data_IF_341649679376
#
_entry.id   IF_341649679376
#
_cell.length_a   1.000
_cell.length_b   1.000
_cell.length_c   1.000
_cell.angle_alpha   90.00
_cell.angle_beta   90.00
_cell.angle_gamma   90.00
#
_symmetry.space_group_name_H-M   'P 1'
#
loop_
_entity.id
_entity.type
_entity.pdbx_description
1 polymer ?
#
# COMPACT_ATOMS: atom_id res chain seq x y z
N UNK A 1 2.18 1.02 -18.61
CA UNK A 1 2.06 1.59 -16.77
C UNK A 1 0.80 1.94 -16.52
N UNK A 2 0.34 1.65 -15.07
CA UNK A 2 -0.66 1.80 -14.00
C UNK A 2 -0.16 2.57 -13.31
N UNK A 3 -1.25 3.54 -12.58
CA UNK A 3 -0.60 4.32 -11.41
C UNK A 3 -1.54 3.57 -10.33
N UNK A 4 -0.90 3.66 -9.06
CA UNK A 4 -1.79 2.99 -8.10
C UNK A 4 -3.32 3.60 -8.28
N UNK A 5 -3.97 2.13 -7.98
CA UNK A 5 -5.17 2.01 -7.92
C UNK A 5 -5.54 1.41 -6.48
N UNK A 6 -6.47 2.11 -5.81
CA UNK A 6 -6.90 1.36 -4.56
C UNK A 6 -7.92 -0.07 -4.83
N UNK A 7 -8.15 0.09 -5.67
CA UNK A 7 -9.10 -1.23 -6.13
C UNK A 7 -8.66 -2.88 -5.97
N UNK A 8 -7.28 -2.80 -6.55
CA UNK A 8 -6.62 -4.53 -6.29
C UNK A 8 -6.12 -4.23 -5.46
N UNK A 9 -5.47 -3.00 -4.32
CA UNK A 9 -5.27 -3.29 -3.03
C UNK A 9 -6.49 -3.69 -1.56
N UNK A 10 -7.26 -3.46 -1.91
CA UNK A 10 -9.15 -4.31 -0.85
C UNK A 10 -8.34 -5.32 -0.12
N UNK A 11 -8.36 -5.16 0.66
CA UNK A 11 -7.77 -6.25 2.25
C UNK A 11 -6.10 -6.43 2.13
N UNK A 12 -5.33 -6.05 1.09
CA UNK A 12 -3.71 -6.15 1.26
C UNK A 12 -3.35 -5.12 2.07
N UNK A 13 -2.22 -5.54 2.76
CA UNK A 13 -1.57 -4.45 3.59
C UNK A 13 -0.17 -4.04 2.61
N UNK A 14 -0.60 -3.88 0.97
CA UNK A 14 -0.11 -3.05 0.31
C UNK A 14 -0.28 -1.28 0.47
N UNK A 15 0.99 -0.75 0.22
CA UNK A 15 0.80 0.53 -0.10
C UNK A 15 1.57 0.92 -1.80
N UNK A 16 0.47 0.97 -3.05
CA UNK A 16 1.31 1.56 -4.29
C UNK A 16 1.52 2.99 -4.33
N UNK A 17 3.01 3.24 -4.70
CA UNK A 17 3.19 4.41 -4.56
C UNK A 17 3.78 4.85 -6.22
N UNK A 18 3.56 5.49 -6.72
CA UNK A 18 3.73 6.40 -7.61
C UNK A 18 4.02 7.87 -8.46
N UNK A 19 4.64 8.57 -9.19
CA UNK A 19 4.57 9.59 -9.58
C UNK A 19 4.54 9.56 -11.00
N UNK A 20 4.32 10.99 -11.41
CA UNK A 20 4.46 11.74 -13.01
C UNK A 20 5.28 13.33 -12.50
N UNK A 21 6.34 13.63 -13.31
CA UNK A 21 7.05 15.01 -13.56
C UNK A 21 6.65 15.54 -14.37
N UNK A 22 5.64 16.65 -14.11
CA UNK A 22 5.15 17.85 -15.26
C UNK A 22 6.51 17.61 -16.45
N UNK A 23 6.36 17.52 -17.34
CA UNK A 23 7.15 17.99 -18.47
C UNK A 23 7.62 19.56 -18.74
N UNK A 24 6.55 20.75 -18.34
CA UNK A 24 6.83 22.04 -18.20
C UNK A 24 7.06 22.49 -16.96
N UNK A 25 7.23 21.94 -16.04
CA UNK A 25 7.34 23.07 -14.82
C UNK A 25 8.37 22.00 -13.98
N UNK A 26 8.62 22.27 -13.00
CA UNK A 26 9.46 21.72 -11.73
C UNK A 26 8.48 21.26 -10.74
N UNK A 27 7.36 20.33 -11.21
CA UNK A 27 6.16 20.05 -10.34
C UNK A 27 6.44 18.40 -10.90
N UNK A 28 6.01 17.86 -9.74
CA UNK A 28 6.07 16.27 -9.35
C UNK A 28 4.71 16.11 -8.72
N UNK A 29 4.19 15.59 -9.51
CA UNK A 29 2.66 14.28 -8.94
C UNK A 29 3.14 13.39 -8.54
N UNK A 30 2.60 12.93 -7.17
CA UNK A 30 2.70 11.58 -6.04
C UNK A 30 1.49 11.21 -5.59
N UNK A 31 1.45 9.97 -6.16
CA UNK A 31 0.16 9.25 -5.94
C UNK A 31 0.00 8.15 -5.02
N UNK A 32 -0.44 7.85 -3.91
CA UNK A 32 -0.25 6.56 -3.27
C UNK A 32 -1.33 5.55 -3.18
N UNK A 33 -1.64 4.84 -3.23
CA UNK A 33 -2.45 3.81 -3.26
C UNK A 33 -2.67 3.09 -1.88
N UNK A 34 -3.82 2.82 -1.19
CA UNK A 34 -4.05 1.57 -0.40
C UNK A 34 -5.29 0.71 0.28
N UNK A 35 -5.25 -0.12 1.17
CA UNK A 35 -6.78 -0.06 1.46
C UNK A 35 -6.89 0.70 3.09
N UNK A 36 -7.56 1.35 3.20
CA UNK A 36 -7.64 2.08 4.55
C UNK A 36 -8.34 1.52 5.42
N UNK A 37 -8.56 0.46 5.64
CA UNK A 37 -8.87 -0.27 6.89
C UNK A 37 -7.64 -1.35 6.95
N UNK A 38 -7.11 -1.54 6.33
CA UNK A 38 -5.99 -2.66 6.41
C UNK A 38 -4.70 -2.02 6.32
N UNK A 39 -3.88 -1.16 5.02
CA UNK A 39 -2.85 -0.65 5.29
C UNK A 39 -3.12 0.37 5.94
N UNK A 40 -3.96 1.43 5.45
CA UNK A 40 -4.61 2.54 6.74
C UNK A 40 -4.49 2.59 7.94
N UNK A 41 -4.66 1.57 8.82
CA UNK A 41 -4.96 0.92 10.04
C UNK A 41 -4.35 -0.15 10.60
N UNK A 42 -5.81 -1.00 10.68
CA UNK A 42 -5.40 -2.41 11.38
C UNK A 42 -4.43 -3.58 10.93
N UNK A 43 -3.90 -3.79 9.23
CA UNK A 43 -2.79 -4.22 9.04
C UNK A 43 -1.47 -3.14 9.09
N UNK A 44 -1.45 -2.15 9.27
CA UNK A 44 -0.47 -1.58 9.83
C UNK A 44 -0.33 -1.90 11.24
N UNK A 45 -1.37 -1.47 12.31
CA UNK A 45 -1.45 -1.89 13.78
C UNK A 45 -0.82 -2.90 13.71
N UNK A 46 -0.97 -4.43 12.96
CA UNK A 46 -0.19 -5.92 13.33
C UNK A 46 1.27 -5.51 12.64
N UNK A 47 1.70 -5.15 11.55
CA UNK A 47 2.69 -4.91 11.09
C UNK A 47 3.93 -4.23 12.10
N UNK A 48 3.03 -3.16 12.79
CA UNK A 48 4.09 -2.60 14.35
C UNK A 48 4.17 -3.64 15.21
N UNK A 49 3.03 -4.44 15.42
CA UNK A 49 2.97 -5.43 16.45
C UNK A 49 4.37 -6.09 16.07
N UNK A 50 4.06 -6.99 14.74
CA UNK A 50 4.94 -8.09 14.92
C UNK A 50 6.51 -7.88 14.60
N UNK A 51 6.82 -6.60 14.54
CA UNK A 51 7.78 -5.59 15.16
C UNK A 51 8.53 -5.93 16.35
N UNK A 52 7.45 -5.21 16.68
CA UNK A 52 7.92 -4.96 18.47
C UNK A 52 8.06 -6.46 19.14
N UNK A 53 7.22 -7.79 18.67
CA UNK A 53 7.24 -8.90 19.08
C UNK A 53 8.88 -9.51 18.63
N UNK A 54 9.42 -8.85 18.06
CA UNK A 54 10.65 -9.70 16.76
C UNK A 54 10.16 -10.69 16.04
N UNK A 55 8.33 -10.60 15.61
CA UNK A 55 8.50 -11.58 14.80
C UNK A 55 8.75 -11.25 13.07
N UNK A 56 8.19 -11.71 11.84
CA UNK A 56 8.54 -11.14 10.34
C UNK A 56 7.45 -10.25 10.42
N UNK A 57 7.75 -8.83 9.92
CA UNK A 57 7.18 -7.77 9.86
C UNK A 57 5.53 -8.58 8.84
N UNK A 58 5.93 -9.52 8.08
CA UNK A 58 4.72 -9.47 7.41
C UNK A 58 3.59 -11.02 7.48
N UNK A 59 4.20 -11.64 8.70
CA UNK A 59 3.53 -12.62 9.22
C UNK A 59 1.58 -11.98 9.71
N UNK A 60 1.39 -12.69 8.73
CA UNK A 60 -0.08 -12.22 8.91
C UNK A 60 -0.89 -11.14 7.73
N UNK A 61 0.36 -11.37 7.08
CA UNK A 61 -0.11 -9.96 6.30
C UNK A 61 0.38 -10.32 5.04
N UNK A 62 0.22 -11.39 4.36
CA UNK A 62 0.91 -11.42 2.79
C UNK A 62 -0.31 -11.85 1.71
N UNK A 63 -1.39 -11.52 2.10
CA UNK A 63 -2.39 -11.45 1.46
C UNK A 63 -2.10 -10.12 0.34
N UNK A 64 -2.19 -10.68 -1.07
CA UNK A 64 -1.81 -9.83 -2.24
C UNK A 64 -2.88 -8.85 -2.79
N UNK A 65 -4.18 -8.87 -2.32
CA UNK A 65 -5.17 -8.78 -2.80
C UNK A 65 -5.93 -9.45 -4.22
N UNK A 66 -6.93 -9.23 -5.18
CA UNK A 66 -7.53 -9.87 -6.14
C UNK A 66 -7.39 -8.80 -7.69
N UNK A 67 -7.94 -9.64 -8.53
CA UNK A 67 -7.45 -9.31 -9.73
C UNK A 67 -8.37 -10.58 -10.72
N UNK A 68 -9.57 -10.45 -11.64
CA UNK A 68 -9.88 -9.41 -11.49
C UNK A 68 -10.70 -9.16 -9.97
N UNK A 69 -12.26 -7.90 -10.13
CA UNK A 69 -12.86 -7.88 -8.80
C UNK A 69 -14.06 -7.44 -9.62
#
# INVERSE_FOLDING_TARGET
FRYPEPKILAGSNYCDVGFERDAHSDRLVVLAALDNLVKGAAGNGVQAMNIMAGWDERAGLSFSGLHPI
#
